data_IF_406136023199
#
_entry.id   IF_406136023199
#
_cell.length_a   1.000
_cell.length_b   1.000
_cell.length_c   1.000
_cell.angle_alpha   90.00
_cell.angle_beta   90.00
_cell.angle_gamma   90.00
#
_symmetry.space_group_name_H-M   'P 1'
#
loop_
_entity.id
_entity.type
_entity.pdbx_description
1 polymer ?
#
# COMPACT_ATOMS: atom_id res chain seq x y z
N UNK A 1 -2.96 -1.41 -11.63
CA UNK A 1 -1.31 -2.56 -11.83
C UNK A 1 -1.09 -4.39 -11.49
N UNK A 2 -2.14 -4.27 -10.37
CA UNK A 2 -2.26 -5.72 -9.24
C UNK A 2 -3.46 -6.48 -9.79
N UNK A 3 -4.02 -6.63 -11.13
CA UNK A 3 -5.56 -7.29 -11.17
C UNK A 3 -4.95 -8.88 -10.66
N UNK A 4 -3.81 -9.88 -11.48
CA UNK A 4 -3.85 -10.62 -11.12
C UNK A 4 -3.27 -11.01 -9.84
N UNK A 5 -3.12 -12.84 -9.68
CA UNK A 5 -3.25 -12.87 -7.74
C UNK A 5 -1.28 -13.12 -7.95
N UNK A 6 -0.99 -13.56 -8.68
CA UNK A 6 0.43 -13.54 -8.90
C UNK A 6 1.15 -11.97 -8.67
N UNK A 7 0.49 -11.26 -9.87
CA UNK A 7 1.02 -9.83 -9.20
C UNK A 7 0.75 -9.49 -7.95
N UNK A 8 -0.33 -9.52 -7.30
CA UNK A 8 -0.27 -9.30 -5.69
C UNK A 8 0.59 -9.91 -4.99
N UNK A 9 0.90 -11.08 -5.31
CA UNK A 9 2.02 -12.04 -4.68
C UNK A 9 3.15 -11.30 -4.14
N UNK A 10 3.50 -11.19 -5.59
CA UNK A 10 5.25 -10.75 -5.98
C UNK A 10 5.16 -9.25 -5.31
N UNK A 11 4.24 -8.50 -5.63
CA UNK A 11 4.21 -6.87 -5.01
C UNK A 11 4.23 -6.88 -3.33
N UNK A 12 3.38 -7.71 -2.81
CA UNK A 12 3.23 -7.41 -1.26
C UNK A 12 4.18 -8.35 -0.61
N UNK A 13 4.84 -8.73 -1.52
CA UNK A 13 6.33 -10.01 -0.95
C UNK A 13 7.20 -9.12 -0.75
N UNK A 14 7.33 -7.98 -1.55
CA UNK A 14 8.36 -6.95 -1.69
C UNK A 14 8.77 -6.24 -0.39
N UNK A 15 7.36 -5.89 0.58
CA UNK A 15 7.34 -5.81 1.70
C UNK A 15 8.26 -6.05 2.94
N UNK A 16 8.78 -7.53 2.46
CA UNK A 16 9.31 -7.95 3.80
C UNK A 16 8.20 -8.99 4.68
N UNK A 17 7.15 -8.83 4.21
CA UNK A 17 5.77 -9.82 5.04
C UNK A 17 6.22 -11.35 4.94
N UNK A 18 5.76 -12.11 6.06
CA UNK A 18 5.97 -13.48 6.12
C UNK A 18 5.06 -13.93 5.09
N UNK A 19 5.44 -15.08 4.39
CA UNK A 19 4.66 -16.09 3.45
C UNK A 19 3.18 -16.39 3.32
N UNK A 20 2.54 -16.52 4.86
CA UNK A 20 1.37 -16.89 5.06
C UNK A 20 0.56 -16.01 5.04
N UNK A 21 0.83 -14.62 5.35
CA UNK A 21 0.28 -13.26 5.09
C UNK A 21 0.07 -12.43 3.90
N UNK A 22 1.48 -12.92 3.11
CA UNK A 22 1.49 -12.67 1.61
C UNK A 22 0.05 -13.34 1.04
N UNK A 23 0.15 -14.76 1.49
CA UNK A 23 -0.98 -15.78 0.45
C UNK A 23 -2.18 -15.36 1.05
N UNK A 24 -2.18 -14.41 2.44
CA UNK A 24 -3.92 -14.56 2.89
C UNK A 24 -4.05 -13.47 2.23
N UNK A 25 -3.25 -12.23 1.94
CA UNK A 25 -3.46 -10.66 1.32
C UNK A 25 -3.79 -10.86 -0.08
N UNK A 26 -3.19 -11.34 -1.00
CA UNK A 26 -2.95 -11.63 -1.98
C UNK A 26 -4.26 -12.35 -2.86
N UNK A 27 -4.88 -13.56 -2.12
CA UNK A 27 -5.80 -14.35 -2.41
C UNK A 27 -7.41 -13.80 -1.51
N UNK A 28 -6.88 -12.70 -1.06
CA UNK A 28 -8.17 -12.28 -0.12
C UNK A 28 -9.81 -11.64 -1.22
N UNK A 29 -10.83 -12.24 -0.79
CA UNK A 29 -12.02 -12.24 -1.23
C UNK A 29 -12.62 -10.77 -0.90
N UNK A 30 -12.13 -9.87 -0.28
CA UNK A 30 -12.81 -8.96 0.48
C UNK A 30 -13.12 -7.74 -0.97
N UNK A 31 -14.13 -7.42 -0.95
CA UNK A 31 -14.16 -6.07 -2.57
C UNK A 31 -12.59 -5.08 -1.99
N UNK A 32 -13.01 -4.03 -3.17
CA UNK A 32 -11.74 -3.30 -3.19
C UNK A 32 -11.37 -2.28 -1.96
N UNK A 33 -12.80 -1.84 -1.76
CA UNK A 33 -12.52 -1.09 -0.30
C UNK A 33 -11.88 -1.77 0.92
N UNK A 34 -12.68 -2.62 0.98
CA UNK A 34 -12.25 -3.35 1.68
C UNK A 34 -10.89 -3.76 2.40
N UNK A 35 -10.50 -3.77 0.95
CA UNK A 35 -9.18 -4.38 0.54
C UNK A 35 -8.27 -3.64 1.36
N UNK A 36 -8.57 -2.53 0.74
CA UNK A 36 -7.84 -1.47 1.11
C UNK A 36 -7.42 -0.86 2.56
N UNK A 37 -8.12 -1.09 3.09
CA UNK A 37 -7.88 -0.94 4.84
C UNK A 37 -7.35 -2.02 5.46
N UNK A 38 -6.94 -2.91 5.13
CA UNK A 38 -6.10 -4.22 4.89
C UNK A 38 -4.59 -3.69 4.78
N UNK A 39 -4.33 -3.26 3.54
CA UNK A 39 -3.29 -2.79 2.87
C UNK A 39 -2.71 -1.95 3.76
N UNK A 40 -3.53 -0.67 4.53
CA UNK A 40 -2.53 0.14 4.88
C UNK A 40 -1.73 -0.51 6.30
N UNK A 41 -1.69 -1.38 6.65
CA UNK A 41 -0.86 -2.28 7.37
C UNK A 41 0.63 -2.93 6.24
N UNK A 42 0.71 -2.23 5.05
CA UNK A 42 2.05 -2.70 4.12
C UNK A 42 2.53 -1.53 3.89
N UNK A 43 1.34 -0.66 3.00
CA UNK A 43 1.41 0.59 2.32
C UNK A 43 1.96 1.61 3.49
N UNK A 44 2.42 1.84 4.21
CA UNK A 44 2.42 3.01 5.03
C UNK A 44 2.39 4.19 4.25
N UNK A 45 2.28 5.20 5.20
CA UNK A 45 2.74 6.58 4.61
C UNK A 45 4.31 6.95 4.10
N UNK A 46 5.02 6.34 4.72
CA UNK A 46 6.47 6.23 5.02
C UNK A 46 6.76 5.41 3.41
N UNK A 47 5.94 4.55 3.51
CA UNK A 47 6.29 3.68 1.51
C UNK A 47 5.46 4.67 0.65
N UNK A 48 4.42 5.23 0.42
CA UNK A 48 4.11 6.14 -0.24
C UNK A 48 4.78 7.60 0.11
N UNK A 49 5.46 7.89 0.24
CA UNK A 49 6.25 8.97 0.14
C UNK A 49 7.95 9.04 0.09
N UNK A 50 7.96 7.20 0.46
CA UNK A 50 9.37 6.65 -0.86
C UNK A 50 9.10 6.45 -1.82
N UNK A 51 7.76 6.16 -2.47
CA UNK A 51 7.48 6.31 -4.13
C UNK A 51 7.60 7.56 -4.61
N UNK A 52 7.63 8.51 -3.71
CA UNK A 52 7.45 9.99 -4.63
C UNK A 52 6.34 10.40 -4.46
N UNK A 53 5.34 10.06 -3.51
CA UNK A 53 3.74 10.70 -3.26
C UNK A 53 4.19 11.66 -2.28
N UNK A 54 3.49 13.06 -1.72
CA UNK A 54 3.61 14.32 -1.73
C UNK A 54 2.22 14.06 -0.22
N UNK A 55 2.18 13.69 0.82
CA UNK A 55 0.94 14.11 1.75
C UNK A 55 0.27 14.90 0.92
N UNK A 56 -0.81 15.32 1.18
CA UNK A 56 -1.97 16.65 1.06
C UNK A 56 -1.31 18.05 2.08
N UNK A 57 -1.07 17.25 3.00
CA UNK A 57 -0.04 18.13 4.19
C UNK A 57 0.77 18.93 4.41
N UNK A 58 1.48 17.99 3.75
CA UNK A 58 3.23 18.47 3.49
C UNK A 58 2.91 19.52 2.18
N UNK A 59 2.07 19.09 1.42
CA UNK A 59 1.88 20.34 0.06
C UNK A 59 1.12 21.44 0.68
N UNK A 60 0.21 21.65 2.01
CA UNK A 60 -0.87 22.81 2.45
C UNK A 60 0.46 23.19 3.35
N UNK A 61 1.47 22.25 4.31
CA UNK A 61 2.15 23.50 4.63
C UNK A 61 3.39 23.94 4.05
N UNK A 62 3.99 23.75 3.08
CA UNK A 62 4.61 23.99 2.22
C UNK A 62 4.39 25.62 1.40
N UNK A 63 3.00 25.50 1.21
CA UNK A 63 2.64 26.34 0.36
C UNK A 63 2.61 27.39 1.77
N UNK A 64 1.26 27.81 2.33
CA UNK A 64 0.99 28.14 3.33
C UNK A 64 2.49 28.79 4.37
N UNK A 65 3.40 28.38 4.63
CA UNK A 65 4.91 28.86 5.42
C UNK A 65 5.91 29.56 4.59
N UNK A 66 5.14 29.24 3.14
CA UNK A 66 5.99 29.99 2.40
C UNK A 66 5.28 31.68 2.12
#
# INVERSE_FOLDING_TARGET
>A
QWKKVKTRYRMIQKFGLPEWKVHEMANCRKGTWRAAIMLNSVLTNKEIASLGYMSMADYYLKICEN
#
